data_IF_845893648018
#
_entry.id   IF_845893648018
#
_cell.length_a   1.000
_cell.length_b   1.000
_cell.length_c   1.000
_cell.angle_alpha   90.00
_cell.angle_beta   90.00
_cell.angle_gamma   90.00
#
_symmetry.space_group_name_H-M   'P 1'
#
loop_
_entity.id
_entity.type
_entity.pdbx_description
1 polymer ?
#
# COMPACT_ATOMS: atom_id res chain seq x y z
N UNK A 1 106.31 -65.77 -61.60
CA UNK A 1 104.75 -66.80 -62.26
C UNK A 1 104.03 -66.91 -60.86
N UNK A 2 102.90 -67.54 -60.90
CA UNK A 2 102.34 -68.93 -60.55
C UNK A 2 102.21 -68.70 -58.89
N UNK A 3 101.54 -69.19 -57.91
CA UNK A 3 99.99 -69.32 -57.88
C UNK A 3 99.58 -70.36 -56.38
N UNK A 4 98.47 -70.65 -55.81
CA UNK A 4 98.11 -71.26 -55.17
C UNK A 4 98.47 -72.34 -54.13
N UNK A 5 97.62 -72.26 -52.81
CA UNK A 5 96.04 -72.26 -52.83
C UNK A 5 95.69 -73.16 -50.85
N UNK A 6 95.15 -72.68 -50.20
CA UNK A 6 94.14 -73.10 -48.99
C UNK A 6 94.75 -73.51 -47.68
N UNK A 7 93.89 -74.04 -46.72
CA UNK A 7 92.71 -73.23 -46.44
C UNK A 7 92.37 -72.90 -45.26
N UNK A 8 90.79 -72.68 -44.82
CA UNK A 8 90.02 -71.79 -44.78
C UNK A 8 90.48 -72.36 -42.80
N UNK A 9 90.50 -71.39 -41.82
CA UNK A 9 89.59 -71.76 -40.40
C UNK A 9 90.17 -69.83 -39.82
N UNK A 10 89.21 -69.53 -39.18
CA UNK A 10 89.87 -68.28 -38.80
C UNK A 10 88.70 -67.14 -38.71
N UNK A 11 87.39 -67.03 -38.42
CA UNK A 11 86.50 -66.28 -38.71
C UNK A 11 85.47 -66.74 -36.92
N UNK A 12 85.88 -66.46 -36.37
CA UNK A 12 85.36 -66.57 -34.85
C UNK A 12 86.81 -65.94 -33.68
N UNK A 13 85.87 -64.90 -33.10
CA UNK A 13 86.54 -63.95 -32.19
C UNK A 13 85.87 -62.76 -32.21
N UNK A 14 84.77 -62.34 -32.09
CA UNK A 14 84.29 -61.13 -31.87
C UNK A 14 82.65 -61.26 -31.92
N UNK A 15 82.02 -62.58 -31.53
CA UNK A 15 80.73 -62.83 -31.10
C UNK A 15 80.16 -62.57 -30.07
N UNK A 16 80.23 -60.81 -29.70
CA UNK A 16 79.92 -60.49 -28.12
C UNK A 16 78.03 -60.81 -27.96
N UNK A 17 77.56 -62.38 -27.33
CA UNK A 17 76.46 -62.39 -27.42
C UNK A 17 76.29 -61.28 -26.01
N UNK A 18 75.23 -60.71 -26.04
CA UNK A 18 74.42 -60.58 -24.97
C UNK A 18 73.66 -61.69 -24.52
N UNK A 19 74.02 -62.23 -23.26
CA UNK A 19 73.40 -62.93 -23.05
C UNK A 19 72.20 -62.62 -21.61
N UNK A 20 70.90 -61.78 -21.87
CA UNK A 20 69.81 -61.03 -21.08
C UNK A 20 69.59 -62.46 -20.14
N UNK A 21 69.61 -62.12 -18.95
CA UNK A 21 69.30 -63.12 -17.78
C UNK A 21 67.56 -62.70 -17.63
N UNK A 22 66.60 -62.90 -18.74
CA UNK A 22 65.74 -62.78 -18.30
C UNK A 22 64.34 -64.00 -18.36
N UNK A 23 63.35 -64.10 -17.16
CA UNK A 23 62.56 -65.36 -17.17
C UNK A 23 61.25 -64.72 -17.62
N UNK A 24 60.93 -65.54 -18.92
CA UNK A 24 59.84 -65.68 -19.36
C UNK A 24 58.46 -67.07 -18.75
N UNK A 25 57.71 -66.58 -18.24
CA UNK A 25 56.68 -67.83 -18.28
C UNK A 25 55.36 -67.55 -19.59
N UNK A 26 55.31 -68.87 -20.14
CA UNK A 26 54.26 -68.86 -20.95
C UNK A 26 54.98 -68.12 -22.00
N UNK A 27 55.89 -67.90 -22.50
CA UNK A 27 56.52 -66.62 -23.78
C UNK A 27 57.87 -66.87 -23.96
N UNK A 28 57.60 -66.88 -25.37
CA UNK A 28 59.52 -67.42 -26.06
C UNK A 28 59.94 -66.23 -26.01
N UNK A 29 59.59 -65.15 -25.74
CA UNK A 29 60.74 -63.65 -25.86
C UNK A 29 60.32 -62.96 -25.10
N UNK A 30 60.72 -62.82 -23.52
CA UNK A 30 60.28 -61.64 -22.64
C UNK A 30 60.72 -60.54 -22.82
N UNK A 31 59.71 -59.19 -22.82
CA UNK A 31 60.01 -58.06 -23.00
C UNK A 31 60.18 -57.38 -21.67
N UNK A 32 60.34 -57.98 -20.89
CA UNK A 32 61.11 -57.69 -19.50
C UNK A 32 62.30 -58.62 -18.99
N UNK A 33 62.94 -58.12 -17.63
CA UNK A 33 63.70 -59.23 -16.91
C UNK A 33 62.67 -60.56 -16.22
N UNK A 34 61.30 -60.06 -16.14
CA UNK A 34 60.20 -61.16 -15.55
C UNK A 34 59.05 -60.99 -16.27
N UNK A 35 58.68 -62.20 -17.01
CA UNK A 35 57.50 -61.74 -17.99
C UNK A 35 56.39 -63.09 -18.06
N UNK A 36 55.23 -62.56 -17.70
CA UNK A 36 54.54 -63.39 -17.64
C UNK A 36 53.30 -63.15 -18.04
N UNK A 37 52.55 -64.25 -19.03
CA UNK A 37 51.51 -64.18 -20.21
C UNK A 37 50.89 -65.42 -19.56
N UNK A 38 49.04 -64.71 -19.89
CA UNK A 38 48.24 -65.68 -19.63
C UNK A 38 47.91 -66.79 -20.59
N UNK A 39 47.57 -68.33 -19.71
CA UNK A 39 47.07 -69.10 -20.40
C UNK A 39 46.00 -69.17 -21.68
N UNK A 40 45.05 -68.22 -20.88
CA UNK A 40 43.86 -68.14 -21.53
C UNK A 40 43.73 -66.77 -21.35
N UNK A 41 44.25 -65.40 -22.67
CA UNK A 41 43.97 -64.45 -22.68
C UNK A 41 42.37 -63.58 -23.22
N UNK A 42 41.64 -64.52 -23.58
CA UNK A 42 39.99 -64.36 -23.84
C UNK A 42 39.35 -65.78 -23.24
N UNK A 43 38.11 -65.63 -23.43
CA UNK A 43 36.78 -66.16 -22.86
C UNK A 43 35.87 -66.45 -22.15
N UNK A 44 35.88 -67.62 -21.66
CA UNK A 44 34.31 -67.96 -20.45
C UNK A 44 34.81 -68.85 -19.52
N UNK A 45 36.56 -69.37 -19.97
CA UNK A 45 36.98 -70.55 -19.06
C UNK A 45 37.43 -70.04 -17.58
N UNK A 46 37.09 -71.40 -16.64
CA UNK A 46 37.43 -70.91 -15.23
C UNK A 46 38.60 -71.12 -14.93
N UNK A 47 39.29 -71.40 -15.99
CA UNK A 47 40.92 -71.66 -15.24
C UNK A 47 41.90 -70.26 -14.64
N UNK A 48 42.46 -70.72 -13.55
CA UNK A 48 42.76 -69.49 -13.25
C UNK A 48 44.34 -68.93 -13.85
N UNK A 49 44.45 -68.02 -14.15
CA UNK A 49 45.81 -66.99 -14.73
C UNK A 49 46.13 -66.43 -13.99
N UNK A 50 47.32 -66.11 -13.26
CA UNK A 50 47.66 -64.87 -12.53
C UNK A 50 48.88 -65.03 -11.71
N UNK A 51 49.04 -64.06 -10.90
CA UNK A 51 50.55 -63.98 -10.03
C UNK A 51 50.02 -64.56 -8.40
N UNK A 52 50.48 -65.10 -8.04
CA UNK A 52 50.40 -65.42 -6.69
C UNK A 52 51.37 -64.69 -5.57
N UNK A 53 51.09 -63.58 -4.83
CA UNK A 53 52.02 -62.50 -4.26
C UNK A 53 51.96 -63.37 -2.86
N UNK A 54 53.12 -63.64 -2.10
CA UNK A 54 53.11 -63.95 -0.87
C UNK A 54 51.98 -63.51 0.46
N UNK A 55 51.39 -64.64 0.95
CA UNK A 55 50.28 -64.28 2.13
C UNK A 55 50.92 -64.30 3.53
N UNK A 56 51.17 -63.39 3.90
CA UNK A 56 51.22 -63.42 5.47
C UNK A 56 50.29 -62.72 6.16
N UNK A 57 50.33 -62.90 7.75
CA UNK A 57 49.60 -61.88 8.34
C UNK A 57 49.83 -60.43 9.05
N UNK A 58 49.57 -59.67 9.60
CA UNK A 58 49.18 -58.15 9.50
C UNK A 58 50.61 -58.34 11.01
N UNK A 59 50.94 -59.15 11.87
CA UNK A 59 52.17 -59.62 12.80
C UNK A 59 53.33 -59.77 12.13
N UNK A 60 53.18 -60.96 10.98
CA UNK A 60 54.26 -60.92 10.26
C UNK A 60 55.08 -59.96 9.61
N UNK A 61 53.96 -59.17 8.94
CA UNK A 61 54.41 -58.27 7.68
C UNK A 61 55.11 -57.08 8.87
N UNK A 62 54.58 -56.82 10.07
CA UNK A 62 54.78 -55.89 11.25
C UNK A 62 56.05 -56.17 11.72
N UNK A 63 56.98 -56.94 11.72
CA UNK A 63 57.78 -58.15 12.44
C UNK A 63 58.89 -58.05 11.00
N UNK A 64 58.82 -57.65 9.98
CA UNK A 64 60.01 -57.89 8.69
C UNK A 64 60.88 -56.59 9.11
N UNK A 65 62.13 -56.65 8.95
CA UNK A 65 63.33 -56.11 8.98
C UNK A 65 64.10 -55.98 7.97
N UNK A 66 64.57 -55.00 6.84
CA UNK A 66 65.05 -54.98 5.71
C UNK A 66 64.52 -55.33 4.58
N UNK A 67 63.36 -54.66 4.88
CA UNK A 67 62.30 -55.11 3.03
C UNK A 67 62.61 -54.11 2.26
N UNK A 68 63.08 -54.63 0.95
CA UNK A 68 62.97 -53.93 -0.41
C UNK A 68 62.29 -53.01 -0.41
N UNK A 69 62.15 -51.94 -0.75
CA UNK A 69 61.33 -50.89 -1.68
C UNK A 69 60.45 -51.61 -2.53
N UNK A 70 58.79 -51.42 -3.06
CA UNK A 70 58.18 -52.45 -3.79
C UNK A 70 58.24 -54.07 -3.47
N UNK A 71 58.54 -54.58 -2.33
CA UNK A 71 57.83 -55.73 -1.68
C UNK A 71 56.59 -55.67 -1.83
N UNK A 72 56.09 -56.65 -2.40
CA UNK A 72 54.57 -56.54 -2.25
C UNK A 72 54.33 -58.11 -1.64
N UNK A 73 53.36 -57.93 -0.74
CA UNK A 73 52.54 -58.99 -0.12
C UNK A 73 51.28 -59.02 -0.27
N UNK A 74 49.94 -60.06 0.34
CA UNK A 74 48.66 -59.88 0.39
C UNK A 74 49.30 -60.37 1.98
N UNK A 75 48.32 -59.23 2.52
CA UNK A 75 47.49 -59.70 4.13
C UNK A 75 46.73 -60.31 4.26
N UNK A 76 46.41 -61.52 4.66
CA UNK A 76 45.66 -62.41 4.62
C UNK A 76 44.43 -62.62 6.25
N UNK A 77 45.34 -62.14 7.57
CA UNK A 77 44.68 -61.76 8.54
C UNK A 77 45.22 -60.19 8.83
N UNK A 78 44.04 -59.45 9.55
CA UNK A 78 44.64 -58.36 10.41
C UNK A 78 44.09 -58.51 12.05
N UNK A 79 43.90 -59.64 12.54
CA UNK A 79 43.54 -60.11 13.58
C UNK A 79 44.89 -59.97 14.50
N UNK A 80 46.04 -60.52 13.85
CA UNK A 80 47.36 -59.97 15.19
C UNK A 80 47.85 -58.82 14.71
N UNK A 81 49.01 -58.84 15.48
CA UNK A 81 49.87 -57.93 15.34
C UNK A 81 48.81 -56.06 15.80
N UNK A 82 49.42 -55.06 15.50
CA UNK A 82 48.81 -53.57 15.48
C UNK A 82 48.94 -52.79 14.69
N UNK A 83 48.55 -51.78 14.27
CA UNK A 83 48.05 -50.30 13.19
C UNK A 83 49.23 -49.28 14.11
N UNK A 84 50.64 -49.92 14.19
CA UNK A 84 51.58 -49.44 14.55
C UNK A 84 52.90 -49.73 14.11
N UNK A 85 53.67 -48.48 13.94
CA UNK A 85 55.22 -48.71 12.99
C UNK A 85 54.44 -48.98 11.16
N UNK A 86 55.71 -49.84 11.28
CA UNK A 86 55.52 -50.27 9.51
C UNK A 86 54.33 -50.65 8.81
N UNK A 87 53.45 -50.97 10.04
CA UNK A 87 52.22 -51.55 9.56
C UNK A 87 51.30 -50.80 9.74
N UNK A 88 51.33 -49.37 9.98
CA UNK A 88 50.08 -48.37 10.17
C UNK A 88 48.76 -48.41 9.33
N UNK A 89 49.28 -48.44 7.98
CA UNK A 89 47.91 -48.46 7.04
C UNK A 89 47.31 -50.25 6.84
N UNK A 90 47.70 -51.39 7.76
CA UNK A 90 46.94 -52.21 7.84
C UNK A 90 45.77 -52.54 8.51
N UNK A 91 44.82 -51.94 8.11
CA UNK A 91 43.54 -52.01 8.95
C UNK A 91 42.55 -53.07 8.02
N UNK A 92 43.10 -54.01 6.93
CA UNK A 92 42.15 -54.75 6.46
C UNK A 92 42.91 -55.88 5.59
N UNK A 93 42.57 -56.92 5.55
CA UNK A 93 42.72 -58.08 4.60
C UNK A 93 43.12 -57.37 3.37
N UNK A 94 43.71 -57.10 1.89
CA UNK A 94 44.37 -56.92 1.21
C UNK A 94 46.05 -57.11 0.47
N UNK A 95 46.06 -56.71 -0.71
CA UNK A 95 47.53 -56.28 -1.29
C UNK A 95 48.25 -54.81 0.05
N UNK A 96 49.22 -55.25 -0.37
CA UNK A 96 50.15 -54.17 0.18
C UNK A 96 51.26 -54.12 -0.50
N UNK A 97 52.27 -53.04 -0.58
CA UNK A 97 53.90 -52.90 -0.95
C UNK A 97 54.32 -52.18 -0.33
N UNK A 98 55.66 -52.39 0.13
CA UNK A 98 56.45 -51.45 1.13
C UNK A 98 57.20 -50.25 0.37
N UNK A 99 56.95 -49.52 0.97
CA UNK A 99 56.76 -47.89 0.70
C UNK A 99 58.29 -47.38 0.76
N UNK A 100 59.25 -48.22 1.62
CA UNK A 100 60.57 -48.19 1.99
C UNK A 100 60.75 -47.40 3.43
N UNK A 101 58.88 -46.86 3.84
CA UNK A 101 58.64 -47.25 5.41
C UNK A 101 57.56 -47.42 6.08
N UNK A 102 56.85 -47.46 5.53
CA UNK A 102 55.34 -48.06 5.53
C UNK A 102 54.80 -49.48 4.41
N UNK A 103 54.33 -50.46 5.11
CA UNK A 103 53.20 -51.00 4.12
C UNK A 103 52.20 -50.17 3.70
N UNK A 104 52.07 -49.97 2.39
CA UNK A 104 50.69 -49.13 1.72
C UNK A 104 50.04 -50.10 1.30
N UNK A 105 48.93 -49.77 1.44
CA UNK A 105 47.96 -50.67 0.62
C UNK A 105 47.17 -50.04 -0.79
N UNK A 106 46.98 -51.24 -1.11
CA UNK A 106 47.08 -51.34 -2.80
C UNK A 106 45.45 -51.32 -2.50
N UNK A 107 44.63 -49.98 -2.63
CA UNK A 107 43.26 -49.61 -2.77
C UNK A 107 42.92 -48.57 -3.84
N UNK A 108 41.74 -48.79 -4.75
CA UNK A 108 40.96 -47.93 -5.21
C UNK A 108 41.51 -46.31 -4.85
N UNK A 109 41.40 -45.15 -5.29
CA UNK A 109 41.65 -44.29 -5.15
C UNK A 109 40.27 -43.68 -4.29
N UNK A 110 39.85 -43.45 -3.31
CA UNK A 110 39.08 -42.61 -2.57
C UNK A 110 38.80 -41.32 -2.56
N UNK A 111 37.59 -40.81 -3.25
CA UNK A 111 37.63 -38.87 -3.66
C UNK A 111 35.98 -39.35 -3.38
N UNK A 112 35.84 -37.98 -3.85
CA UNK A 112 33.83 -37.40 -3.75
C UNK A 112 33.64 -38.13 -4.31
N UNK A 113 33.69 -38.65 -5.38
CA UNK A 113 32.51 -39.59 -6.56
C UNK A 113 32.46 -41.04 -6.12
N UNK A 114 32.93 -41.40 -5.29
CA UNK A 114 32.65 -43.09 -4.90
C UNK A 114 32.59 -42.99 -3.36
N UNK A 115 33.08 -42.31 -2.11
CA UNK A 115 32.77 -42.23 -0.95
C UNK A 115 32.58 -41.11 0.23
N UNK A 116 31.84 -41.47 0.80
CA UNK A 116 31.61 -39.98 2.13
C UNK A 116 32.98 -39.91 2.98
N UNK A 117 33.03 -38.68 3.49
CA UNK A 117 33.96 -38.61 4.30
C UNK A 117 34.21 -37.39 4.89
N UNK A 118 34.65 -37.30 6.25
CA UNK A 118 35.12 -35.89 7.64
C UNK A 118 36.09 -35.10 6.77
N UNK A 119 35.58 -33.45 6.29
CA UNK A 119 36.45 -32.67 6.09
C UNK A 119 37.48 -32.24 6.89
N UNK A 120 38.53 -32.53 7.13
CA UNK A 120 39.69 -32.56 8.13
C UNK A 120 40.33 -31.20 8.79
N UNK A 121 40.72 -30.62 7.67
CA UNK A 121 41.09 -28.80 7.75
C UNK A 121 40.97 -28.24 6.63
N UNK A 122 40.39 -26.68 6.69
CA UNK A 122 39.71 -25.79 5.55
C UNK A 122 40.23 -26.53 3.84
N UNK A 123 39.51 -26.32 2.99
CA UNK A 123 39.44 -26.40 1.84
C UNK A 123 39.00 -24.92 0.69
N UNK A 124 40.32 -25.05 -0.27
CA UNK A 124 40.47 -23.45 -0.87
C UNK A 124 40.23 -24.44 -2.27
N UNK A 125 38.99 -24.06 -3.71
CA UNK A 125 39.12 -24.88 -4.57
C UNK A 125 39.70 -23.60 -5.71
N UNK A 126 40.83 -23.68 -6.08
CA UNK A 126 41.61 -22.91 -7.51
C UNK A 126 40.78 -22.78 -8.68
N UNK A 127 40.02 -22.48 -9.38
CA UNK A 127 39.40 -22.87 -10.70
C UNK A 127 40.00 -22.49 -12.04
N UNK A 128 40.92 -21.36 -11.68
CA UNK A 128 41.46 -20.71 -12.92
C UNK A 128 40.44 -19.65 -13.75
N UNK A 129 40.82 -20.44 -14.64
CA UNK A 129 39.61 -20.17 -16.02
C UNK A 129 38.83 -21.27 -16.47
N UNK A 130 38.69 -22.55 -15.75
CA UNK A 130 37.56 -23.59 -15.48
C UNK A 130 36.55 -23.25 -14.89
N UNK A 131 35.86 -24.29 -15.15
CA UNK A 131 34.17 -24.00 -14.19
C UNK A 131 34.18 -25.35 -13.35
N UNK A 132 33.63 -25.57 -12.07
CA UNK A 132 33.19 -26.78 -11.50
C UNK A 132 31.43 -26.31 -11.26
N UNK A 133 30.95 -27.17 -11.77
CA UNK A 133 29.45 -27.31 -12.40
C UNK A 133 29.21 -28.74 -11.73
N UNK A 134 27.67 -28.27 -11.18
CA UNK A 134 26.75 -29.63 -10.66
C UNK A 134 26.10 -30.04 -11.26
N UNK A 135 25.82 -30.69 -12.51
CA UNK A 135 24.99 -31.34 -12.99
C UNK A 135 24.31 -32.61 -12.25
N UNK A 136 22.84 -32.02 -11.94
CA UNK A 136 21.78 -32.71 -11.54
C UNK A 136 20.64 -32.26 -12.08
N UNK A 137 19.95 -34.08 -12.36
CA UNK A 137 18.05 -33.78 -12.65
C UNK A 137 17.29 -34.37 -12.01
N UNK A 138 18.02 -34.34 -10.38
CA UNK A 138 16.89 -34.68 -9.41
C UNK A 138 16.63 -33.39 -8.03
N UNK A 139 15.61 -33.66 -7.21
CA UNK A 139 15.82 -32.78 -6.37
C UNK A 139 16.38 -32.81 -5.57
N UNK A 140 16.79 -31.15 -4.90
CA UNK A 140 17.61 -31.00 -3.85
C UNK A 140 18.80 -31.73 -4.44
N UNK A 141 19.38 -31.96 -5.90
CA UNK A 141 20.68 -32.05 -6.42
C UNK A 141 22.54 -31.41 -6.01
N UNK A 142 21.94 -30.55 -5.40
CA UNK A 142 23.24 -29.62 -5.08
C UNK A 142 22.30 -29.25 -3.23
N UNK A 143 23.02 -29.12 -2.07
CA UNK A 143 22.67 -28.25 -0.98
C UNK A 143 23.64 -28.21 0.23
N UNK A 144 23.04 -27.36 0.89
CA UNK A 144 24.05 -26.91 1.85
C UNK A 144 23.42 -27.52 3.28
N UNK A 145 23.52 -27.87 3.74
CA UNK A 145 22.63 -28.74 5.40
C UNK A 145 21.32 -28.79 4.93
N UNK A 146 21.00 -29.76 3.40
CA UNK A 146 19.76 -30.18 3.18
C UNK A 146 18.76 -29.22 2.90
N UNK A 147 18.17 -28.06 3.78
CA UNK A 147 17.13 -27.53 3.19
C UNK A 147 17.84 -25.82 3.08
N UNK A 148 18.86 -24.99 3.81
CA UNK A 148 19.53 -24.28 4.59
C UNK A 148 19.85 -23.34 3.01
N UNK A 149 20.11 -24.04 1.70
CA UNK A 149 20.04 -24.20 0.58
C UNK A 149 20.36 -25.07 0.31
N UNK A 150 19.43 -24.90 -0.99
CA UNK A 150 18.96 -26.57 -2.05
C UNK A 150 18.58 -26.16 -3.46
N UNK A 151 19.50 -26.54 -4.67
CA UNK A 151 19.19 -26.50 -6.15
C UNK A 151 18.49 -27.77 -5.95
N UNK A 152 17.15 -27.47 -6.53
CA UNK A 152 16.66 -28.62 -7.46
C UNK A 152 16.62 -28.70 -8.92
N UNK A 153 17.32 -29.20 -9.38
CA UNK A 153 18.14 -29.45 -10.81
C UNK A 153 16.78 -30.16 -11.74
N UNK A 154 15.81 -31.37 -11.31
CA UNK A 154 14.67 -31.38 -11.76
C UNK A 154 13.99 -30.48 -12.37
N UNK A 155 13.78 -29.21 -11.78
CA UNK A 155 12.53 -28.30 -12.31
C UNK A 155 13.52 -26.81 -12.43
N UNK A 156 14.57 -27.06 -11.85
CA UNK A 156 15.35 -25.81 -12.26
C UNK A 156 14.91 -24.43 -11.29
N UNK A 157 14.87 -25.16 -10.23
CA UNK A 157 13.92 -24.08 -8.75
C UNK A 157 15.39 -24.49 -7.28
N UNK A 158 15.58 -23.15 -6.86
CA UNK A 158 16.19 -23.01 -5.72
C UNK A 158 15.61 -22.79 -4.35
N UNK A 159 15.66 -23.03 -3.31
CA UNK A 159 15.83 -23.20 -1.97
C UNK A 159 16.41 -22.49 -1.38
N UNK A 160 15.65 -21.92 -0.23
CA UNK A 160 15.90 -21.19 1.00
C UNK A 160 15.37 -21.91 2.07
N UNK A 161 16.09 -22.69 3.59
CA UNK A 161 14.70 -23.11 4.18
C UNK A 161 13.97 -24.14 3.55
N UNK A 162 14.01 -24.47 2.35
CA UNK A 162 13.43 -25.46 1.58
C UNK A 162 14.00 -26.70 0.94
N UNK A 163 14.37 -28.09 1.12
CA UNK A 163 14.85 -28.90 0.31
C UNK A 163 13.97 -28.85 -1.15
N UNK A 164 12.53 -28.77 -1.06
CA UNK A 164 11.31 -28.89 -2.10
C UNK A 164 10.52 -27.72 -2.55
N UNK A 165 11.75 -26.92 -3.27
CA UNK A 165 10.60 -25.57 -3.73
C UNK A 165 9.79 -25.60 -4.14
N UNK A 166 8.80 -24.66 -4.45
CA UNK A 166 7.72 -24.74 -4.81
C UNK A 166 7.64 -24.19 -6.23
N UNK A 167 8.24 -23.02 -6.46
CA UNK A 167 8.17 -22.16 -7.31
C UNK A 167 10.15 -21.76 -7.74
N UNK A 168 10.49 -21.20 -8.33
CA UNK A 168 11.61 -20.52 -8.71
C UNK A 168 12.71 -20.34 -7.58
N UNK A 169 12.18 -19.21 -6.91
CA UNK A 169 12.84 -18.90 -5.67
C UNK A 169 11.83 -19.03 -4.93
N UNK A 170 12.48 -20.24 -3.82
CA UNK A 170 11.28 -20.63 -2.92
C UNK A 170 12.45 -20.31 -1.18
N UNK A 171 11.57 -18.99 -0.34
CA UNK A 171 12.52 -18.94 1.09
C UNK A 171 11.50 -18.78 1.71
N UNK A 172 11.95 -19.99 2.79
CA UNK A 172 10.86 -20.74 3.63
C UNK A 172 11.19 -19.73 5.01
N UNK A 173 10.85 -18.13 5.45
CA UNK A 173 11.46 -17.65 6.52
C UNK A 173 11.61 -16.15 6.29
N UNK A 174 12.05 -15.03 7.49
CA UNK A 174 11.99 -13.91 6.62
C UNK A 174 13.14 -13.35 5.60
N UNK A 175 12.85 -12.63 4.86
CA UNK A 175 14.06 -11.68 4.07
C UNK A 175 14.13 -10.55 4.64
N UNK A 176 14.85 -9.82 4.07
CA UNK A 176 15.82 -9.20 4.45
C UNK A 176 16.29 -8.37 2.93
N UNK A 177 15.55 -7.17 2.19
CA UNK A 177 16.07 -6.60 1.27
C UNK A 177 16.47 -5.28 1.45
N UNK A 178 17.69 -4.77 1.52
CA UNK A 178 18.38 -3.24 1.55
C UNK A 178 18.80 -2.75 0.09
N UNK A 179 17.81 -1.97 -0.33
CA UNK A 179 18.55 -1.25 -1.65
C UNK A 179 19.44 -0.25 -0.89
N UNK A 180 19.83 0.50 -0.21
CA UNK A 180 20.48 1.05 0.38
C UNK A 180 22.08 1.21 0.20
N UNK A 181 22.58 0.32 -0.08
CA UNK A 181 23.53 -0.10 0.72
C UNK A 181 24.94 0.70 -0.71
N UNK A 182 24.55 0.79 -1.95
CA UNK A 182 25.37 0.94 -2.42
C UNK A 182 25.38 2.46 -3.20
N UNK A 183 26.38 3.40 -3.64
CA UNK A 183 26.85 4.07 -4.46
C UNK A 183 25.89 4.77 -5.72
N UNK A 184 25.36 3.77 -5.83
CA UNK A 184 24.11 3.49 -7.54
C UNK A 184 23.26 4.73 -7.41
N UNK A 185 22.61 5.35 -8.53
CA UNK A 185 21.71 6.22 -9.18
C UNK A 185 20.16 5.72 -8.51
N UNK A 186 19.94 4.34 -8.42
CA UNK A 186 18.75 3.91 -8.49
C UNK A 186 18.69 2.71 -7.42
N UNK A 187 18.00 2.87 -6.23
CA UNK A 187 18.17 1.91 -4.98
C UNK A 187 16.62 1.04 -5.22
N UNK A 188 16.75 0.06 -5.85
CA UNK A 188 15.21 -0.72 -5.88
C UNK A 188 15.63 -2.23 -4.59
N UNK A 189 14.90 -2.23 -3.70
CA UNK A 189 15.16 -3.55 -2.82
C UNK A 189 14.70 -4.91 -3.19
N UNK A 190 13.33 -4.51 -4.20
CA UNK A 190 12.82 -5.11 -5.27
C UNK A 190 12.47 -4.84 -5.99
N UNK A 191 12.49 -5.20 -7.52
CA UNK A 191 12.42 -5.00 -9.15
C UNK A 191 11.55 -5.70 -9.79
N UNK A 192 10.27 -5.22 -10.10
CA UNK A 192 9.67 -6.69 -10.39
C UNK A 192 8.95 -5.91 -12.05
N UNK A 193 9.92 -6.52 -12.94
CA UNK A 193 9.62 -6.30 -14.48
C UNK A 193 8.62 -7.32 -14.76
N UNK A 194 7.25 -6.38 -15.51
CA UNK A 194 6.03 -6.84 -15.98
C UNK A 194 5.75 -6.91 -16.97
N UNK A 195 7.35 -7.03 -18.14
CA UNK A 195 6.99 -6.77 -19.72
C UNK A 195 8.45 -6.85 -20.26
N UNK A 196 8.68 -7.05 -21.34
CA UNK A 196 10.00 -6.90 -22.66
C UNK A 196 9.58 -7.07 -23.88
N UNK A 197 10.37 -6.31 -24.60
CA UNK A 197 10.28 -6.32 -25.92
C UNK A 197 8.82 -5.93 -27.03
N UNK A 198 8.48 -5.35 -26.66
CA UNK A 198 7.63 -3.78 -27.27
C UNK A 198 6.13 -4.34 -27.69
N UNK A 199 5.88 -5.33 -27.27
CA UNK A 199 4.36 -5.45 -27.91
C UNK A 199 3.10 -6.19 -26.87
N UNK A 200 3.62 -5.36 -25.81
CA UNK A 200 2.54 -5.90 -24.74
C UNK A 200 2.46 -5.71 -23.33
N UNK A 201 2.53 -4.43 -22.67
CA UNK A 201 2.68 -3.60 -21.65
C UNK A 201 1.98 -4.73 -21.01
N UNK A 202 2.05 -4.95 -19.74
CA UNK A 202 1.05 -5.90 -18.56
C UNK A 202 -0.40 -5.21 -18.44
N UNK A 203 -1.20 -6.21 -19.20
CA UNK A 203 -2.91 -5.44 -19.72
C UNK A 203 -3.23 -5.68 -18.52
N UNK A 204 -4.18 -5.39 -18.01
CA UNK A 204 -5.32 -5.50 -17.64
C UNK A 204 -5.90 -6.90 -17.31
N UNK A 205 -6.15 -7.48 -18.18
CA UNK A 205 -6.41 -8.91 -18.58
C UNK A 205 -5.60 -9.97 -18.11
N UNK A 206 -4.44 -9.23 -17.09
CA UNK A 206 -3.68 -10.05 -16.56
C UNK A 206 -2.84 -9.11 -15.35
N UNK A 207 -3.06 -10.51 -14.03
CA UNK A 207 -2.97 -9.69 -12.57
C UNK A 207 -1.39 -9.61 -12.14
N UNK A 208 -0.20 -8.65 -13.12
CA UNK A 208 0.43 -8.20 -12.81
C UNK A 208 0.56 -7.72 -11.07
N UNK A 209 1.55 -7.74 -9.95
CA UNK A 209 0.90 -7.49 -8.65
C UNK A 209 2.23 -8.25 -7.58
N UNK A 210 2.09 -7.59 -6.50
CA UNK A 210 2.14 -8.76 -5.60
C UNK A 210 1.09 -9.22 -4.59
N UNK A 211 1.01 -10.20 -4.39
CA UNK A 211 0.18 -11.33 -4.11
C UNK A 211 0.49 -11.33 -2.49
N UNK A 212 -0.73 -11.00 -1.62
CA UNK A 212 -0.62 -12.05 -0.51
C UNK A 212 -1.35 -12.83 -0.16
N UNK A 213 -1.55 -14.18 -0.28
CA UNK A 213 -1.97 -15.33 -0.39
C UNK A 213 -2.37 -15.97 1.49
N UNK A 214 -3.05 -16.79 1.94
CA UNK A 214 -2.90 -17.52 2.80
C UNK A 214 -3.15 -19.03 2.22
N UNK A 215 -2.33 -20.09 2.48
CA UNK A 215 -2.49 -21.60 2.12
C UNK A 215 -2.88 -22.27 3.53
N UNK A 216 -4.03 -21.10 4.61
CA UNK A 216 -4.75 -22.01 5.61
C UNK A 216 -5.71 -22.92 4.74
N UNK A 217 -5.58 -24.34 5.39
CA UNK A 217 -6.55 -25.18 5.39
C UNK A 217 -8.23 -24.90 5.05
N UNK A 218 -8.77 -24.13 5.78
CA UNK A 218 -9.84 -23.94 5.89
C UNK A 218 -10.20 -22.43 5.20
N UNK A 219 -9.34 -21.80 4.45
CA UNK A 219 -9.65 -20.38 3.97
C UNK A 219 -8.59 -20.07 2.77
N UNK A 220 -7.79 -20.92 1.95
CA UNK A 220 -6.53 -20.90 1.07
C UNK A 220 -7.31 -19.87 -0.13
N UNK A 221 -5.86 -18.84 -0.21
CA UNK A 221 -5.83 -18.09 -1.56
C UNK A 221 -5.54 -16.66 -1.24
N UNK A 222 -5.81 -15.64 -2.45
CA UNK A 222 -5.49 -14.29 -1.70
C UNK A 222 -6.04 -13.49 -1.39
N UNK A 223 -5.94 -12.65 -0.21
CA UNK A 223 -6.57 -12.03 0.78
C UNK A 223 -6.67 -10.37 0.71
N UNK A 224 -5.23 -10.26 -0.03
CA UNK A 224 -5.01 -8.34 -0.65
C UNK A 224 -3.56 -8.76 -1.72
N UNK A 225 -4.00 -7.52 -2.49
CA UNK A 225 -3.01 -7.55 -3.18
C UNK A 225 -2.65 -6.12 -4.30
N UNK A 226 -1.41 -5.66 -4.30
CA UNK A 226 -0.90 -4.43 -4.74
C UNK A 226 -0.64 -5.13 -6.19
N UNK A 227 -1.58 -4.05 -7.13
CA UNK A 227 -1.58 -4.34 -8.41
C UNK A 227 -1.05 -3.62 -9.19
N UNK A 228 -0.27 -3.58 -10.35
CA UNK A 228 0.53 -2.53 -11.17
C UNK A 228 0.60 -2.97 -12.41
N UNK A 229 0.36 -1.94 -13.52
CA UNK A 229 0.10 -2.26 -14.70
C UNK A 229 -0.16 -1.58 -15.48
N UNK A 230 -0.72 -1.67 -17.08
CA UNK A 230 -1.12 -0.88 -17.95
C UNK A 230 -2.65 -1.20 -18.34
N UNK A 231 -3.25 -0.26 -18.65
CA UNK A 231 -4.63 -0.60 -19.60
C UNK A 231 -4.44 -0.04 -20.68
N UNK A 232 -3.49 -0.10 -20.82
CA UNK A 232 -3.58 0.24 -22.76
C UNK A 232 -3.78 -0.47 -24.04
N UNK A 233 -4.60 -0.38 -24.45
CA UNK A 233 -4.44 -1.56 -26.15
C UNK A 233 -3.89 -1.38 -26.84
N UNK A 234 -3.15 -0.28 -26.93
CA UNK A 234 -2.38 0.44 -27.87
C UNK A 234 -1.06 -0.17 -28.27
N UNK A 235 -0.02 -0.36 -29.44
CA UNK A 235 1.14 -0.42 -29.40
C UNK A 235 1.76 0.64 -29.49
N UNK A 236 1.83 1.82 -28.51
CA UNK A 236 2.62 3.07 -28.72
C UNK A 236 3.00 3.14 -27.19
N UNK A 237 4.44 3.59 -26.99
CA UNK A 237 5.11 3.98 -26.17
C UNK A 237 4.88 4.76 -25.12
N UNK A 238 4.75 4.47 -24.12
CA UNK A 238 4.67 6.44 -22.87
C UNK A 238 3.65 7.25 -23.31
N UNK A 239 1.93 6.44 -24.19
CA UNK A 239 0.66 6.89 -23.80
C UNK A 239 -0.18 5.87 -23.00
N UNK A 240 0.36 4.99 -22.38
CA UNK A 240 -0.04 4.00 -21.46
C UNK A 240 -0.73 4.52 -20.52
N UNK A 241 -1.90 4.14 -20.11
CA UNK A 241 -2.93 3.98 -18.95
C UNK A 241 -2.51 3.00 -17.47
N UNK A 242 -1.05 3.40 -17.02
CA UNK A 242 -0.71 2.94 -15.70
C UNK A 242 -1.29 3.41 -14.25
N UNK A 243 -1.64 2.06 -14.05
CA UNK A 243 -2.52 2.07 -12.77
C UNK A 243 -1.49 1.38 -11.42
N UNK A 244 -1.71 1.98 -10.39
CA UNK A 244 -1.43 0.87 -9.13
C UNK A 244 -2.88 1.04 -7.88
N UNK A 245 -2.81 0.23 -7.72
CA UNK A 245 -4.32 -0.04 -6.80
C UNK A 245 -4.28 -1.04 -5.55
N UNK A 246 -5.18 -1.11 -4.97
CA UNK A 246 -5.08 -2.20 -3.55
C UNK A 246 -6.55 -2.84 -3.61
N UNK A 247 -6.38 -3.97 -3.70
CA UNK A 247 -7.38 -4.56 -3.31
C UNK A 247 -7.23 -5.66 -2.27
N UNK A 248 -8.44 -5.81 -1.26
CA UNK A 248 -8.39 -6.43 -0.30
C UNK A 248 -9.62 -7.58 -0.33
N UNK A 249 -9.76 -8.57 0.42
CA UNK A 249 -11.27 -9.56 1.03
C UNK A 249 -11.22 -10.68 -0.71
N UNK A 250 -12.64 -11.61 -0.59
CA UNK A 250 -12.47 -12.92 -0.59
C UNK A 250 -14.22 -12.75 -1.16
N UNK A 251 -14.46 -12.53 -2.56
CA UNK A 251 -13.11 -12.13 -3.87
C UNK A 251 -12.48 -10.82 -3.80
N UNK A 252 -11.29 -10.47 -3.97
CA UNK A 252 -10.84 -9.52 -4.48
C UNK A 252 -11.18 -8.64 -4.67
N UNK A 253 -11.89 -7.64 -3.79
CA UNK A 253 -12.28 -6.14 -4.19
C UNK A 253 -11.44 -4.97 -4.43
N UNK A 254 -11.27 -4.46 -5.40
CA UNK A 254 -10.69 -3.12 -5.57
C UNK A 254 -10.90 -1.17 -5.01
N UNK A 255 -10.73 -1.40 -3.58
CA UNK A 255 -10.69 -0.60 -3.12
C UNK A 255 -10.20 1.08 -2.98
N UNK A 256 -9.22 1.24 -3.47
CA UNK A 256 -8.55 2.27 -3.95
C UNK A 256 -7.84 2.25 -5.22
N UNK A 257 -7.85 3.40 -6.75
CA UNK A 257 -7.35 2.90 -7.37
C UNK A 257 -6.62 4.19 -7.57
N UNK A 258 -5.22 4.63 -8.54
CA UNK A 258 -4.35 5.45 -8.82
C UNK A 258 -4.33 4.98 -10.23
N UNK A 259 -4.05 6.49 -11.13
CA UNK A 259 -4.13 6.56 -12.37
C UNK A 259 -2.93 7.88 -12.83
N UNK A 260 -1.92 7.37 -14.03
CA UNK A 260 -1.28 8.59 -14.50
C UNK A 260 -2.25 9.30 -15.39
N UNK A 261 -3.02 8.50 -15.79
CA UNK A 261 -3.80 9.35 -17.18
C UNK A 261 -4.69 10.68 -16.73
N UNK A 262 -5.32 10.81 -15.68
CA UNK A 262 -5.80 11.99 -15.30
C UNK A 262 -4.78 12.85 -14.14
N UNK A 263 -3.43 12.70 -14.46
CA UNK A 263 -2.66 13.56 -13.76
C UNK A 263 -2.69 13.34 -11.99
N UNK A 264 -3.02 12.07 -11.77
CA UNK A 264 -2.57 11.44 -10.21
C UNK A 264 -3.93 11.53 -9.29
N UNK A 265 -4.72 11.94 -10.11
CA UNK A 265 -6.25 11.17 -9.25
C UNK A 265 -6.58 9.98 -8.58
N UNK A 266 -7.35 9.79 -7.52
CA UNK A 266 -6.88 8.78 -6.60
C UNK A 266 -8.59 8.53 -6.32
N UNK A 267 -9.45 7.49 -6.68
CA UNK A 267 -10.56 6.83 -6.84
C UNK A 267 -10.38 5.88 -5.49
N UNK A 268 -11.82 5.93 -4.60
CA UNK A 268 -12.18 5.36 -3.67
C UNK A 268 -13.86 4.67 -4.30
N UNK A 269 -13.80 3.54 -4.27
CA UNK A 269 -14.84 2.33 -5.18
C UNK A 269 -15.09 3.33 -6.14
N UNK A 270 -14.18 3.63 -7.12
CA UNK A 270 -14.32 3.62 -8.48
C UNK A 270 -13.27 3.59 -9.12
N UNK A 271 -13.15 3.25 -10.46
CA UNK A 271 -12.08 3.23 -11.31
C UNK A 271 -12.00 4.73 -12.19
N UNK A 272 -13.11 5.19 -12.43
CA UNK A 272 -13.09 6.60 -13.31
C UNK A 272 -13.24 7.96 -12.53
N UNK A 273 -12.11 8.31 -11.14
CA UNK A 273 -12.38 9.38 -10.89
C UNK A 273 -12.25 10.19 -11.74
N UNK A 274 -13.08 11.42 -11.12
CA UNK A 274 -13.38 12.90 -11.86
C UNK A 274 -13.09 14.19 -11.52
N UNK A 275 -12.19 13.56 -10.64
CA UNK A 275 -11.57 14.68 -9.24
C UNK A 275 -10.26 13.98 -9.10
N UNK A 276 -9.72 15.16 -8.66
CA UNK A 276 -8.14 14.69 -8.01
C UNK A 276 -8.88 13.62 -6.74
N UNK A 277 -9.46 13.69 -5.82
CA UNK A 277 -10.24 12.52 -4.50
C UNK A 277 -11.79 12.77 -5.22
N UNK A 278 -11.99 11.15 -6.01
CA UNK A 278 -13.22 11.05 -6.09
C UNK A 278 -13.70 9.76 -5.23
N UNK A 279 -14.36 10.02 -3.88
CA UNK A 279 -15.38 9.00 -3.30
C UNK A 279 -16.59 8.66 -3.74
N UNK A 280 -16.78 7.17 -4.23
CA UNK A 280 -17.82 7.22 -4.69
C UNK A 280 -18.62 6.44 -3.78
N UNK A 281 -19.14 7.27 -2.96
CA UNK A 281 -19.94 6.13 -1.44
C UNK A 281 -19.69 7.46 -0.13
N UNK A 282 -19.85 6.74 0.87
CA UNK A 282 -19.94 8.19 1.75
C UNK A 282 -19.16 8.64 2.49
N UNK A 283 -18.47 9.86 2.88
CA UNK A 283 -17.38 10.43 3.83
C UNK A 283 -18.23 10.84 5.21
N UNK A 284 -17.09 10.24 5.40
CA UNK A 284 -16.89 10.73 7.15
C UNK A 284 -16.18 11.68 7.67
N UNK A 285 -15.66 12.76 8.18
CA UNK A 285 -14.81 13.46 8.98
C UNK A 285 -14.78 13.46 10.06
N UNK A 286 -14.27 13.66 11.34
CA UNK A 286 -14.28 13.07 12.73
C UNK A 286 -13.67 14.55 13.62
N UNK A 287 -12.69 15.13 12.82
CA UNK A 287 -12.23 16.53 13.54
C UNK A 287 -12.31 17.69 12.41
N UNK A 288 -12.04 17.97 11.81
CA UNK A 288 -12.16 19.16 10.97
C UNK A 288 -12.61 19.07 8.88
N UNK A 289 -12.51 20.03 8.67
CA UNK A 289 -13.32 20.48 7.26
C UNK A 289 -12.12 21.29 6.48
N UNK A 290 -11.04 21.69 6.48
CA UNK A 290 -10.65 22.93 6.07
C UNK A 290 -10.78 23.14 4.41
N UNK A 291 -10.66 24.25 4.12
CA UNK A 291 -10.93 24.92 2.93
C UNK A 291 -10.27 26.48 2.84
N UNK A 292 -9.72 26.75 1.68
CA UNK A 292 -9.38 28.15 1.30
C UNK A 292 -7.68 28.12 1.50
N UNK A 293 -6.91 26.67 1.67
CA UNK A 293 -5.68 26.77 1.77
C UNK A 293 -4.74 26.62 0.09
N UNK A 294 -3.53 26.97 0.69
CA UNK A 294 -2.66 26.81 -0.84
C UNK A 294 -1.51 25.30 -0.38
N UNK A 295 -0.90 25.24 -1.47
CA UNK A 295 0.37 24.09 -1.62
C UNK A 295 0.81 23.91 -0.24
N UNK A 296 1.29 24.74 0.55
CA UNK A 296 2.23 24.68 1.63
C UNK A 296 1.52 25.68 3.16
N UNK A 297 0.05 25.99 2.93
CA UNK A 297 -0.57 26.71 4.14
C UNK A 297 -1.74 25.68 4.11
N UNK A 298 -2.17 25.48 5.39
CA UNK A 298 -3.61 25.01 5.73
C UNK A 298 -4.20 26.19 5.67
N UNK A 299 -5.99 25.38 4.95
CA UNK A 299 -7.36 26.21 5.21
C UNK A 299 -7.56 26.50 6.61
N UNK A 300 -9.25 27.12 6.41
CA UNK A 300 -9.36 27.22 7.36
C UNK A 300 -10.52 26.19 7.90
N UNK A 301 -11.34 25.38 9.02
CA UNK A 301 -12.19 24.43 9.70
C UNK A 301 -13.33 25.41 10.22
N UNK A 302 -13.12 27.17 9.71
CA UNK A 302 -14.59 28.18 10.36
C UNK A 302 -14.50 28.16 11.32
N UNK A 303 -15.53 28.48 12.12
CA UNK A 303 -15.57 28.59 13.52
C UNK A 303 -17.41 28.52 13.98
N UNK A 304 -17.06 28.34 15.15
CA UNK A 304 -19.10 27.84 15.47
C UNK A 304 -20.02 28.69 14.80
N UNK A 305 -20.67 28.26 14.77
CA UNK A 305 -22.14 28.52 14.10
C UNK A 305 -21.96 29.02 12.46
N UNK A 306 -20.90 28.71 12.06
CA UNK A 306 -20.58 29.41 10.60
C UNK A 306 -21.18 27.95 9.88
N UNK A 307 -21.62 27.85 8.48
CA UNK A 307 -21.87 27.47 7.16
C UNK A 307 -20.81 27.04 5.91
N UNK A 308 -20.71 26.61 5.32
CA UNK A 308 -19.66 26.00 4.41
C UNK A 308 -20.93 26.59 3.00
N UNK A 309 -20.09 27.57 2.32
CA UNK A 309 -20.50 28.26 1.50
C UNK A 309 -19.86 28.17 0.11
N UNK A 310 -20.07 27.99 -1.43
CA UNK A 310 -19.75 27.96 -2.37
C UNK A 310 -19.22 29.97 -3.06
N UNK A 311 -18.37 29.88 -3.21
CA UNK A 311 -17.77 31.09 -3.67
C UNK A 311 -17.94 30.73 -4.88
N UNK A 312 -18.63 30.02 -6.04
CA UNK A 312 -18.51 30.07 -7.56
C UNK A 312 -17.32 28.97 -8.05
N UNK A 313 -17.38 29.12 -9.14
CA UNK A 313 -16.16 27.89 -9.54
C UNK A 313 -15.45 28.71 -10.11
N UNK A 314 -14.11 27.82 -10.02
CA UNK A 314 -12.38 28.11 -9.60
C UNK A 314 -12.20 28.62 -8.41
N UNK A 315 -13.28 28.98 -7.29
CA UNK A 315 -12.98 29.85 -6.38
C UNK A 315 -13.13 28.60 -5.01
N UNK A 316 -11.86 29.30 -4.11
CA UNK A 316 -12.38 28.09 -2.85
C UNK A 316 -13.58 28.05 -2.45
N UNK A 317 -14.30 26.99 -1.36
CA UNK A 317 -15.45 27.67 -0.65
C UNK A 317 -14.76 28.17 0.61
N UNK A 318 -15.49 28.89 1.20
CA UNK A 318 -15.48 29.80 2.29
C UNK A 318 -16.43 29.79 3.47
N UNK A 319 -16.07 29.29 5.35
CA UNK A 319 -17.03 29.44 6.54
C UNK A 319 -17.16 30.56 6.36
N UNK A 320 -18.57 30.89 6.28
CA UNK A 320 -19.52 32.31 6.46
C UNK A 320 -20.60 31.85 7.94
N UNK A 321 -20.71 32.84 8.94
CA UNK A 321 -21.79 33.26 9.89
C UNK A 321 -22.95 33.07 8.94
N UNK A 322 -23.71 31.81 9.38
CA UNK A 322 -25.09 31.90 9.00
C UNK A 322 -25.89 33.47 8.78
N UNK A 323 -25.90 34.25 9.54
CA UNK A 323 -26.49 35.98 9.73
C UNK A 323 -25.64 36.69 8.22
N UNK A 324 -24.53 36.12 7.55
CA UNK A 324 -24.38 36.52 6.29
C UNK A 324 -24.62 36.06 5.26
N UNK A 325 -25.05 34.83 5.15
CA UNK A 325 -25.61 34.40 3.64
C UNK A 325 -26.57 35.05 3.55
N UNK A 326 -26.38 35.26 2.26
CA UNK A 326 -28.22 35.84 1.24
C UNK A 326 -29.14 34.73 1.78
N UNK A 327 -29.97 35.38 1.94
CA UNK A 327 -31.77 34.60 1.62
C UNK A 327 -32.02 33.94 3.32
N UNK A 328 -30.74 34.46 4.31
CA UNK A 328 -31.50 33.96 5.82
C UNK A 328 -31.97 35.45 6.46
N UNK A 329 -32.56 35.14 7.67
CA UNK A 329 -32.97 36.14 8.52
C UNK A 329 -31.71 36.53 9.31
N UNK A 330 -31.14 37.24 8.74
CA UNK A 330 -29.86 38.24 10.24
C UNK A 330 -30.36 38.82 11.15
N UNK A 331 -31.96 38.91 11.50
CA UNK A 331 -32.39 39.48 12.68
C UNK A 331 -33.65 39.19 12.91
N UNK A 332 -34.70 38.69 13.50
CA UNK A 332 -36.01 39.08 14.34
C UNK A 332 -36.37 40.18 14.99
N UNK A 333 -36.92 41.37 14.80
CA UNK A 333 -37.06 42.07 15.94
C UNK A 333 -38.72 42.68 16.18
N UNK A 334 -38.86 43.22 17.60
CA UNK A 334 -40.30 43.10 17.87
C UNK A 334 -40.11 44.36 18.50
N UNK A 335 -41.10 45.15 18.70
CA UNK A 335 -41.41 46.35 19.39
C UNK A 335 -43.13 46.50 19.36
N UNK A 336 -43.86 47.34 21.41
CA UNK A 336 -44.70 47.31 20.67
C UNK A 336 -45.16 48.40 22.03
N UNK A 337 -46.12 49.11 22.17
CA UNK A 337 -47.19 50.14 22.74
C UNK A 337 -46.85 50.24 23.76
N UNK A 338 -46.66 51.16 24.33
CA UNK A 338 -46.14 51.12 25.84
C UNK A 338 -47.44 52.12 26.46
N UNK A 339 -47.66 53.33 26.30
CA UNK A 339 -48.75 53.76 26.73
C UNK A 339 -49.90 54.67 25.85
N UNK A 340 -50.97 53.87 26.46
CA UNK A 340 -52.05 54.58 25.47
C UNK A 340 -52.35 56.02 25.75
N UNK A 341 -52.45 56.75 24.03
CA UNK A 341 -52.21 57.96 23.89
C UNK A 341 -53.75 58.34 23.06
N UNK A 342 -54.18 59.44 23.43
CA UNK A 342 -55.60 59.90 22.75
C UNK A 342 -54.89 60.72 21.66
N UNK A 343 -54.83 60.27 20.31
CA UNK A 343 -54.61 61.49 18.94
C UNK A 343 -56.14 62.09 18.78
N UNK A 344 -56.33 63.37 18.78
CA UNK A 344 -57.12 64.55 18.51
C UNK A 344 -57.50 64.69 17.00
N UNK A 345 -58.68 64.41 16.99
CA UNK A 345 -59.48 64.67 15.46
C UNK A 345 -58.43 65.61 15.40
N UNK A 346 -57.68 65.89 13.36
CA UNK A 346 -56.86 66.62 12.94
C UNK A 346 -55.32 66.72 13.16
N UNK A 347 -54.95 65.98 13.81
CA UNK A 347 -53.87 65.99 14.46
C UNK A 347 -53.21 64.10 14.07
N UNK A 348 -51.55 64.54 14.34
CA UNK A 348 -50.64 63.22 14.03
C UNK A 348 -49.74 63.10 15.14
N UNK A 349 -49.86 62.00 15.34
CA UNK A 349 -48.90 61.51 16.83
C UNK A 349 -47.84 60.43 16.57
N UNK A 350 -46.54 60.41 16.83
CA UNK A 350 -45.97 59.25 17.48
C UNK A 350 -46.70 57.96 18.12
N UNK A 351 -47.00 56.73 18.00
CA UNK A 351 -47.32 55.41 19.49
C UNK A 351 -46.43 55.59 19.96
N UNK A 352 -46.77 55.78 21.21
CA UNK A 352 -45.90 55.54 22.62
C UNK A 352 -44.93 54.05 22.59
N UNK A 353 -43.70 53.44 22.34
CA UNK A 353 -43.06 52.56 22.30
C UNK A 353 -43.40 51.50 20.97
N UNK A 354 -43.50 51.99 19.88
CA UNK A 354 -43.29 51.62 18.79
C UNK A 354 -41.92 52.36 17.34
N UNK A 355 -41.02 52.45 18.26
CA UNK A 355 -40.21 52.97 17.32
C UNK A 355 -38.96 52.03 17.87
N UNK A 356 -38.08 51.97 16.23
CA UNK A 356 -36.80 51.08 16.76
C UNK A 356 -36.02 51.50 15.42
N UNK A 357 -34.74 51.58 16.12
CA UNK A 357 -33.35 51.62 15.73
C UNK A 357 -32.68 50.42 14.68
N UNK A 358 -32.35 50.28 13.36
CA UNK A 358 -32.18 48.54 12.99
C UNK A 358 -30.87 49.49 11.83
N UNK A 359 -30.09 48.68 11.82
CA UNK A 359 -28.68 49.21 11.00
C UNK A 359 -28.29 48.10 10.11
N UNK A 360 -28.50 48.16 9.12
CA UNK A 360 -27.76 47.23 7.82
C UNK A 360 -26.09 47.33 7.59
N UNK A 361 -25.54 46.45 7.87
CA UNK A 361 -24.10 46.30 7.92
C UNK A 361 -22.98 46.99 6.51
N UNK A 362 -22.20 47.19 6.88
CA UNK A 362 -20.97 47.82 6.04
C UNK A 362 -21.19 46.51 4.47
N UNK A 363 -21.37 46.97 3.55
CA UNK A 363 -21.41 46.11 2.25
C UNK A 363 -22.26 45.19 1.97
N UNK A 364 -23.29 45.35 2.90
CA UNK A 364 -24.86 44.68 2.60
C UNK A 364 -25.70 45.49 2.27
N UNK A 365 -26.28 44.72 1.39
CA UNK A 365 -28.04 45.29 1.48
C UNK A 365 -28.72 44.57 2.03
N UNK A 366 -30.17 44.69 3.05
CA UNK A 366 -31.08 43.63 3.51
C UNK A 366 -32.06 44.23 3.44
N UNK A 367 -33.53 43.08 3.36
CA UNK A 367 -34.97 43.53 3.40
C UNK A 367 -35.09 43.08 4.20
N UNK A 368 -36.02 44.40 4.90
CA UNK A 368 -36.52 44.41 6.56
C UNK A 368 -37.95 44.30 5.96
N UNK A 369 -38.97 43.64 6.30
CA UNK A 369 -40.20 42.70 5.94
C UNK A 369 -41.05 43.39 7.21
N UNK A 370 -41.72 44.22 7.86
CA UNK A 370 -42.42 45.21 8.60
C UNK A 370 -43.54 44.12 8.46
N UNK A 371 -43.94 43.78 9.87
CA UNK A 371 -45.66 43.53 10.04
C UNK A 371 -46.15 44.25 11.63
N UNK A 372 -47.09 45.65 11.40
CA UNK A 372 -47.74 46.38 12.07
C UNK A 372 -49.25 46.10 12.05
N UNK A 373 -49.66 45.88 13.51
CA UNK A 373 -50.73 45.44 14.25
C UNK A 373 -51.17 46.69 14.63
N UNK A 374 -52.40 47.67 14.76
CA UNK A 374 -52.53 48.78 15.53
C UNK A 374 -54.28 48.50 15.67
N UNK A 375 -54.36 49.05 16.93
CA UNK A 375 -56.06 49.49 17.46
C UNK A 375 -56.04 50.90 18.12
N UNK A 376 -57.04 51.31 17.56
CA UNK A 376 -57.34 53.04 17.41
C UNK A 376 -59.33 53.06 18.04
N UNK A 377 -59.49 52.76 19.01
CA UNK A 377 -60.78 53.02 19.79
C UNK A 377 -61.37 54.31 20.06
N UNK A 378 -61.92 55.19 19.61
CA UNK A 378 -62.56 56.47 20.39
C UNK A 378 -63.59 56.09 21.64
N UNK A 379 -62.94 56.73 22.52
CA UNK A 379 -63.55 56.89 23.70
C UNK A 379 -65.00 57.26 23.83
N UNK A 380 -65.12 58.56 23.23
CA UNK A 380 -66.63 59.38 22.64
C UNK A 380 -67.38 58.42 21.75
N UNK A 381 -68.68 58.84 22.29
CA UNK A 381 -69.95 57.87 21.25
C UNK A 381 -69.95 58.57 19.82
N UNK A 382 -68.61 58.34 19.33
CA UNK A 382 -68.36 59.00 18.03
C UNK A 382 -68.13 57.99 17.22
N UNK A 383 -68.47 58.28 16.20
CA UNK A 383 -67.86 57.31 15.11
C UNK A 383 -66.20 57.96 14.66
N UNK A 384 -65.66 57.38 14.12
CA UNK A 384 -63.87 57.42 13.97
C UNK A 384 -63.23 56.86 12.96
N UNK A 385 -62.40 57.85 12.36
CA UNK A 385 -61.73 57.12 10.99
C UNK A 385 -60.13 58.03 11.33
N UNK A 386 -59.03 56.98 11.20
CA UNK A 386 -57.57 57.53 11.04
C UNK A 386 -57.18 56.63 10.32
N UNK A 387 -55.75 56.36 10.16
CA UNK A 387 -55.03 55.58 9.64
C UNK A 387 -53.57 55.67 10.48
N UNK A 388 -52.72 54.18 10.84
CA UNK A 388 -51.13 53.91 11.15
C UNK A 388 -50.45 54.40 9.78
N UNK A 389 -49.60 54.64 10.19
CA UNK A 389 -48.36 55.39 9.38
C UNK A 389 -46.92 54.76 9.62
N UNK A 390 -46.31 53.61 8.90
CA UNK A 390 -44.76 53.59 9.02
C UNK A 390 -43.64 54.63 8.25
N UNK A 391 -43.21 54.85 9.06
CA UNK A 391 -42.28 56.33 8.94
C UNK A 391 -40.83 55.55 9.12
N UNK A 392 -40.10 55.96 8.10
CA UNK A 392 -38.65 55.64 8.26
C UNK A 392 -38.15 56.74 8.06
N UNK A 393 -37.04 57.59 9.12
CA UNK A 393 -36.13 58.55 9.37
C UNK A 393 -37.18 59.49 9.46
N UNK A 394 -38.50 59.83 9.65
CA UNK A 394 -39.53 60.61 9.65
C UNK A 394 -40.16 60.73 8.57
N UNK A 395 -39.75 60.15 7.36
CA UNK A 395 -40.62 60.15 5.88
C UNK A 395 -41.22 58.76 5.97
N UNK A 396 -42.64 59.51 5.86
CA UNK A 396 -43.88 58.19 5.62
C UNK A 396 -43.62 57.17 4.55
N UNK A 397 -43.65 56.01 4.76
CA UNK A 397 -43.59 54.70 4.03
C UNK A 397 -44.56 54.12 3.51
N UNK A 398 -45.35 53.47 4.14
CA UNK A 398 -46.17 53.27 4.26
C UNK A 398 -47.46 53.53 5.29
N UNK A 399 -48.66 53.15 5.17
CA UNK A 399 -49.72 53.53 5.54
C UNK A 399 -50.81 52.27 5.40
N UNK A 400 -52.02 51.96 6.56
CA UNK A 400 -53.13 51.64 6.56
C UNK A 400 -54.34 52.04 7.34
N UNK A 401 -55.33 52.31 6.77
CA UNK A 401 -56.27 52.64 7.26
C UNK A 401 -57.07 51.69 8.33
N UNK A 402 -57.67 52.68 9.48
CA UNK A 402 -59.01 52.17 10.48
C UNK A 402 -59.94 52.85 11.43
N UNK A 403 -60.95 52.62 11.52
CA UNK A 403 -62.23 53.23 11.45
C UNK A 403 -62.87 52.68 13.04
N UNK A 404 -63.56 53.39 13.87
CA UNK A 404 -64.33 52.76 14.69
C UNK A 404 -66.02 53.55 14.72
N UNK A 405 -67.11 52.38 14.80
CA UNK A 405 -68.24 52.62 14.47
C UNK A 405 -68.75 52.74 15.92
N UNK A 406 -69.66 53.44 16.44
CA UNK A 406 -70.02 53.71 17.65
C UNK A 406 -72.26 53.33 17.72
N UNK A 407 -71.84 51.54 17.52
CA UNK A 407 -72.41 50.74 17.88
C UNK A 407 -73.20 50.74 19.32
N UNK A 408 -74.95 50.08 19.60
CA UNK A 408 -74.81 49.70 20.78
C UNK A 408 -75.52 48.86 21.43
N UNK A 409 -74.58 47.61 20.44
CA UNK A 409 -74.92 46.26 20.06
C UNK A 409 -73.49 45.46 20.93
N UNK A 410 -72.08 46.19 20.71
CA UNK A 410 -71.35 45.79 21.24
C UNK A 410 -70.26 47.05 21.59
N UNK A 411 -69.53 47.35 22.56
CA UNK A 411 -69.51 48.88 23.06
C UNK A 411 -68.55 49.44 21.99
N UNK A 412 -68.68 50.18 21.11
CA UNK A 412 -67.22 50.98 20.20
C UNK A 412 -65.96 50.15 19.52
N UNK A 413 -65.93 48.79 19.62
CA UNK A 413 -65.15 47.75 19.02
C UNK A 413 -64.17 48.76 17.40
N UNK A 414 -63.38 49.12 17.97
CA UNK A 414 -62.72 49.42 16.50
C UNK A 414 -61.92 48.48 15.70
N UNK A 415 -62.30 48.34 13.96
CA UNK A 415 -61.86 47.53 13.25
C UNK A 415 -59.71 47.72 13.10
N UNK A 416 -59.95 46.54 13.70
CA UNK A 416 -57.82 46.35 13.64
C UNK A 416 -57.44 46.44 12.14
N UNK A 417 -55.92 47.32 12.11
CA UNK A 417 -55.38 47.12 10.84
C UNK A 417 -54.07 46.16 11.08
N UNK A 418 -53.93 45.16 9.91
CA UNK A 418 -52.57 44.63 9.89
C UNK A 418 -51.91 45.38 8.60
N UNK A 419 -51.19 45.52 8.91
CA UNK A 419 -50.47 45.99 6.97
C UNK A 419 -48.94 45.59 7.29
N UNK A 420 -48.38 44.83 6.15
CA UNK A 420 -46.93 44.89 6.05
C UNK A 420 -46.67 45.56 4.56
N UNK A 421 -44.82 45.78 4.86
CA UNK A 421 -44.39 46.51 4.44
C UNK A 421 -42.72 46.12 4.42
N UNK A 422 -42.46 45.53 2.35
CA UNK A 422 -41.04 45.48 2.78
C UNK A 422 -40.15 46.83 2.33
N UNK A 423 -38.99 46.93 2.78
CA UNK A 423 -38.04 48.16 2.58
C UNK A 423 -36.29 47.17 2.44
N UNK A 424 -36.14 47.65 1.11
CA UNK A 424 -34.89 46.84 0.94
C UNK A 424 -33.67 48.23 1.14
N UNK A 425 -32.61 48.02 2.07
CA UNK A 425 -32.10 49.29 2.29
C UNK A 425 -30.44 48.56 2.49
N UNK A 426 -29.53 49.38 2.06
CA UNK A 426 -28.00 49.58 1.26
C UNK A 426 -27.71 49.67 3.24
N UNK A 427 -26.04 49.44 3.46
CA UNK A 427 -25.46 50.11 4.41
C UNK A 427 -25.81 51.23 5.22
N UNK A 428 -26.23 51.34 6.61
CA UNK A 428 -27.01 52.54 7.31
C UNK A 428 -27.32 52.22 8.73
N UNK A 429 -27.64 52.98 9.21
CA UNK A 429 -28.60 53.47 10.20
C UNK A 429 -29.92 53.64 9.99
N UNK A 430 -31.07 53.24 10.27
CA UNK A 430 -32.38 53.57 10.21
C UNK A 430 -33.22 53.64 11.46
N UNK A 431 -34.44 54.89 11.51
CA UNK A 431 -35.10 54.54 12.72
C UNK A 431 -36.47 54.65 12.20
N UNK A 432 -37.21 53.29 12.65
CA UNK A 432 -38.55 53.39 12.00
C UNK A 432 -39.12 53.70 13.39
N UNK A 433 -40.34 54.14 12.49
CA UNK A 433 -41.34 54.46 14.60
C UNK A 433 -43.39 54.17 13.36
N UNK A 434 -43.71 54.27 14.22
CA UNK A 434 -45.65 54.32 14.03
C UNK A 434 -46.03 54.94 14.70
N UNK A 435 -46.79 56.03 13.51
CA UNK A 435 -47.83 57.02 13.57
C UNK A 435 -48.91 56.92 13.56
N UNK A 436 -50.13 57.66 14.12
CA UNK A 436 -51.02 57.65 14.18
C UNK A 436 -51.53 59.35 13.63
N UNK A 437 -52.75 59.07 12.65
CA UNK A 437 -53.43 59.78 12.15
C UNK A 437 -54.74 60.00 12.55
N UNK A 438 -55.46 61.39 13.33
CA UNK A 438 -56.80 60.71 13.06
C UNK A 438 -57.61 62.28 12.37
N UNK A 439 -58.18 61.49 11.71
CA UNK A 439 -59.76 62.33 10.48
C UNK A 439 -60.45 62.82 10.95
N UNK A 440 -61.43 61.67 11.53
CA UNK A 440 -62.76 61.99 12.19
C UNK A 440 -63.04 61.59 13.37
N UNK A 441 -63.34 61.89 14.41
CA UNK A 441 -63.12 61.72 16.26
C UNK A 441 -61.54 61.53 16.65
N UNK A 442 -61.95 61.76 17.86
CA UNK A 442 -60.62 61.36 18.97
C UNK A 442 -60.51 60.10 18.71
N UNK A 443 -58.97 58.94 18.80
CA UNK A 443 -58.85 58.01 18.87
C UNK A 443 -57.86 57.58 19.39
N UNK A 444 -57.37 56.87 20.08
CA UNK A 444 -56.96 56.14 21.58
C UNK A 444 -56.04 55.32 21.09
N UNK A 445 -54.86 55.48 20.50
CA UNK A 445 -53.51 54.52 20.58
C UNK A 445 -52.86 53.53 21.52
N UNK A 446 -53.05 52.32 21.44
CA UNK A 446 -52.59 51.61 23.01
C UNK A 446 -53.43 51.83 24.22
N UNK A 447 -54.45 51.52 23.74
CA UNK A 447 -55.72 51.56 24.63
C UNK A 447 -55.63 50.50 25.35
N UNK A 448 -56.19 50.18 26.75
CA UNK A 448 -56.40 48.64 27.99
C UNK A 448 -57.65 48.64 27.85
N UNK A 449 -58.28 47.75 26.89
CA UNK A 449 -59.81 47.15 26.52
C UNK A 449 -60.91 46.93 28.44
N UNK A 450 -60.50 47.76 28.75
CA UNK A 450 -60.79 47.16 30.97
C UNK A 450 -62.50 47.78 30.88
N UNK A 451 -63.15 48.16 29.99
CA UNK A 451 -64.21 48.40 29.48
C UNK A 451 -64.96 48.21 28.63
N UNK A 452 -64.39 46.88 28.20
CA UNK A 452 -65.13 45.90 27.19
C UNK A 452 -65.15 44.34 28.08
N UNK A 453 -66.63 43.92 27.01
CA UNK A 453 -67.21 42.64 27.84
C UNK A 453 -65.76 41.63 27.73
N UNK A 454 -65.78 40.70 27.92
CA UNK A 454 -64.74 39.62 27.97
C UNK A 454 -63.32 40.29 28.13
N UNK A 455 -63.07 41.17 28.44
CA UNK A 455 -61.66 42.06 28.40
C UNK A 455 -60.45 41.12 29.08
N UNK A 456 -60.72 40.25 29.92
CA UNK A 456 -59.94 38.85 30.62
C UNK A 456 -58.71 38.88 31.84
N UNK A 457 -58.89 40.46 31.76
CA UNK A 457 -57.19 40.84 31.88
C UNK A 457 -56.43 41.45 30.85
N UNK A 458 -56.81 41.13 29.90
CA UNK A 458 -55.41 41.15 28.37
C UNK A 458 -55.74 42.76 28.15
N UNK A 459 -54.03 43.22 28.71
CA UNK A 459 -53.85 44.40 29.13
C UNK A 459 -53.16 44.64 27.24
N UNK A 460 -53.22 43.50 26.46
CA UNK A 460 -51.95 43.76 25.47
C UNK A 460 -53.26 43.74 24.24
N UNK A 461 -54.28 43.22 24.47
CA UNK A 461 -55.27 43.05 23.14
C UNK A 461 -55.53 43.77 22.09
N UNK A 462 -55.03 45.50 22.24
CA UNK A 462 -54.87 46.09 21.81
C UNK A 462 -54.07 47.62 21.80
N UNK A 463 -53.07 46.88 22.16
CA UNK A 463 -51.25 47.27 21.91
C UNK A 463 -50.88 47.80 20.39
N UNK A 464 -50.78 48.48 20.17
CA UNK A 464 -50.13 48.64 18.48
C UNK A 464 -48.92 47.60 18.77
N UNK A 465 -48.69 46.72 17.85
CA UNK A 465 -47.32 46.10 17.96
C UNK A 465 -46.76 46.18 16.22
N UNK A 466 -45.14 46.26 16.07
CA UNK A 466 -44.40 45.94 15.17
C UNK A 466 -43.26 44.64 14.86
N UNK A 467 -43.47 43.93 14.25
CA UNK A 467 -42.29 43.05 14.06
C UNK A 467 -41.61 43.22 12.95
N UNK A 468 -40.64 42.85 12.95
CA UNK A 468 -39.29 43.20 11.57
C UNK A 468 -38.21 41.99 11.50
N UNK A 469 -39.13 41.07 10.45
CA UNK A 469 -37.69 40.48 9.60
C UNK A 469 -37.00 41.32 8.86
N UNK A 470 -35.24 40.97 9.45
CA UNK A 470 -34.62 41.40 8.54
C UNK A 470 -33.86 40.14 7.50
N UNK A 471 -33.38 40.19 6.40
CA UNK A 471 -33.14 39.29 5.82
C UNK A 471 -31.81 39.73 5.02
N UNK A 472 -30.97 38.92 4.73
CA UNK A 472 -29.60 39.30 4.27
C UNK A 472 -30.06 39.35 2.80
N UNK A 473 -29.69 39.87 1.66
CA UNK A 473 -29.79 39.55 0.55
C UNK A 473 -28.51 39.16 -0.29
#
# INVERSE_FOLDING_TARGET
>A
MKKITFPIVIASLAFSMKLSAQVGINLINPASTFDVTAKNEVGTTTNVDGLLIPRVDRQRAQSMTGIPTSTMVYINSVATGTQTGIAVNMDTVGYYYYDGANWVKISPPLNIYNTNGTLTGNRTVTQGANTLAFTSNILNGFSVGGSNFSVDGANSRVGIGSNAPSVKLHVEGSEYLNAAITGAAVKNALDINIGQDGFGYGNRTDNFGINMKTASSADTGSIARINFGDTSTGTISGLGSRYLSFSVGKPLNELMYLTNVNGGTVGIATLTPQKTLHVNGSLQVVNELNVGGTASAAGSAGTTGQVLTSNGASNAPSWKALSTVSGTISSANYVQGTTALTVNQGTVADVPGVTITLTVPAGMTQTLLFTILGYAPSLGSTDSQGAFYLLQDGIKISSAYTSMVSGTALVRLPTPVTFLKAVTLPAGIYTFKVQYSAWAGNQTVNYIPSTYSGYNGDVEAMLTKMQVLVYNN
#
